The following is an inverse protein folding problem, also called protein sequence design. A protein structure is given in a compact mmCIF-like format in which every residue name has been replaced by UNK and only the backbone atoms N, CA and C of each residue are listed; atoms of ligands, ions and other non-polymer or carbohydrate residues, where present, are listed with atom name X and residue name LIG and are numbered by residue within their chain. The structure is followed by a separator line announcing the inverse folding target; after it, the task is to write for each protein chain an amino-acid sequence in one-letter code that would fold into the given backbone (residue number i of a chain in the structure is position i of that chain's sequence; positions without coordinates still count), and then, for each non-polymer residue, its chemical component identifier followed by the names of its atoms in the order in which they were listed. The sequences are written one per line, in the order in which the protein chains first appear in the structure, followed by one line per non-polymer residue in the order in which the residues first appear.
data_IF_626674146322
#
_entry.id   IF_626674146322
#
_cell.length_a   1.000
_cell.length_b   1.000
_cell.length_c   1.000
_cell.angle_alpha   90.00
_cell.angle_beta   90.00
_cell.angle_gamma   90.00
#
_symmetry.space_group_name_H-M   'P 1'
#
loop_
_entity.id
_entity.type
_entity.pdbx_description
1 polymer ?
#
# COMPACT_ATOMS: atom_id res chain seq x y z
N UNK A 1 -44.12 -43.23 50.49
CA UNK A 1 -44.12 -44.04 49.19
C UNK A 1 -42.84 -44.18 48.44
N UNK A 2 -41.65 -44.78 48.29
CA UNK A 2 -41.50 -45.92 47.93
C UNK A 2 -41.81 -46.04 46.54
N UNK A 3 -40.79 -45.99 45.07
CA UNK A 3 -39.43 -46.18 44.80
C UNK A 3 -39.45 -46.60 43.70
N UNK A 4 -38.14 -46.61 42.57
CA UNK A 4 -37.64 -47.40 41.73
C UNK A 4 -37.41 -46.42 40.69
N UNK A 5 -36.17 -46.36 39.99
CA UNK A 5 -35.48 -46.70 39.09
C UNK A 5 -35.88 -47.24 38.01
N UNK A 6 -35.05 -46.97 36.90
CA UNK A 6 -33.70 -47.54 36.01
C UNK A 6 -33.35 -46.20 35.13
N UNK A 7 -32.11 -46.49 34.92
CA UNK A 7 -31.79 -46.99 33.45
C UNK A 7 -30.40 -46.12 33.24
N UNK A 8 -29.10 -46.56 32.52
CA UNK A 8 -27.87 -45.63 32.91
C UNK A 8 -27.54 -45.54 31.33
N UNK A 9 -26.99 -44.99 31.09
CA UNK A 9 -26.41 -44.44 29.42
C UNK A 9 -24.82 -43.93 29.65
N UNK A 10 -24.26 -44.71 28.76
CA UNK A 10 -22.72 -43.77 29.09
C UNK A 10 -23.03 -42.64 28.11
N UNK A 11 -22.05 -41.72 28.45
CA UNK A 11 -21.52 -40.76 27.70
C UNK A 11 -19.64 -40.12 28.01
N UNK A 12 -19.37 -40.72 26.93
CA UNK A 12 -17.85 -40.30 26.61
C UNK A 12 -17.68 -38.72 27.18
N UNK A 13 -16.70 -38.47 27.63
CA UNK A 13 -16.44 -36.86 27.85
C UNK A 13 -14.93 -37.24 26.75
N UNK A 14 -15.91 -36.05 25.71
CA UNK A 14 -15.00 -35.77 24.24
C UNK A 14 -14.26 -34.55 24.99
N UNK A 15 -12.95 -34.90 25.21
CA UNK A 15 -12.22 -33.52 25.79
C UNK A 15 -12.44 -32.93 24.20
N UNK A 16 -12.88 -31.96 23.86
CA UNK A 16 -12.68 -30.75 22.91
C UNK A 16 -11.48 -30.14 23.19
N UNK A 17 -10.35 -30.63 22.47
CA UNK A 17 -9.33 -29.63 22.81
C UNK A 17 -9.93 -28.87 21.44
N UNK A 18 -10.46 -27.42 22.47
CA UNK A 18 -10.39 -26.21 21.65
C UNK A 18 -9.08 -25.86 21.31
N UNK A 19 -8.95 -25.83 19.61
CA UNK A 19 -7.60 -25.38 19.21
C UNK A 19 -7.86 -23.59 19.29
N UNK A 20 -7.50 -22.80 20.09
CA UNK A 20 -7.67 -21.96 20.38
C UNK A 20 -7.21 -20.90 18.85
N UNK A 21 -8.49 -20.43 17.91
CA UNK A 21 -7.75 -20.02 17.21
C UNK A 21 -6.97 -18.89 17.58
N UNK A 22 -6.21 -18.97 15.94
CA UNK A 22 -4.92 -17.61 16.09
C UNK A 22 -5.52 -17.16 16.54
N UNK A 23 -4.79 -15.92 17.50
CA UNK A 23 -5.43 -14.55 18.06
C UNK A 23 -5.54 -14.15 17.05
N UNK A 24 -6.68 -13.42 16.29
CA UNK A 24 -5.94 -12.15 14.83
C UNK A 24 -5.20 -11.06 15.69
N UNK A 25 -4.20 -11.01 15.52
CA UNK A 25 -3.30 -9.88 15.95
C UNK A 25 -4.36 -8.32 15.56
N UNK A 26 -4.70 -7.91 16.33
CA UNK A 26 -4.75 -6.39 16.33
C UNK A 26 -4.03 -5.50 15.00
N UNK A 27 -4.86 -5.75 13.77
CA UNK A 27 -4.52 -5.28 12.26
C UNK A 27 -3.77 -3.73 12.91
N UNK A 28 -2.63 -3.99 12.37
CA UNK A 28 -1.62 -2.68 12.95
C UNK A 28 -2.91 -1.58 12.67
N UNK A 29 -3.45 -0.68 13.82
CA UNK A 29 -4.58 0.51 13.41
C UNK A 29 -2.81 1.69 12.65
N UNK A 30 -2.97 1.89 11.04
CA UNK A 30 -2.33 2.67 10.75
C UNK A 30 -2.76 3.59 11.49
N UNK A 31 -1.77 4.76 12.53
CA UNK A 31 -1.79 6.30 12.88
C UNK A 31 -1.06 6.91 11.58
N UNK A 32 -2.45 7.60 11.09
CA UNK A 32 -1.71 8.63 10.40
C UNK A 32 -1.48 9.81 10.76
N UNK A 33 0.26 9.77 10.58
CA UNK A 33 0.68 11.08 11.45
C UNK A 33 -0.03 12.52 10.88
N UNK A 34 0.69 13.35 12.04
CA UNK A 34 -0.21 14.71 11.73
C UNK A 34 -0.10 15.35 10.31
N UNK A 35 -1.26 15.84 9.53
CA UNK A 35 -1.38 16.00 8.48
C UNK A 35 -2.45 17.07 8.24
N UNK A 36 -2.13 18.05 6.97
CA UNK A 36 -2.83 19.07 7.18
C UNK A 36 -3.14 18.95 5.71
N UNK A 37 -4.85 18.66 5.75
CA UNK A 37 -5.41 18.36 4.69
C UNK A 37 -6.53 19.90 4.12
N UNK A 38 -6.33 20.03 2.75
CA UNK A 38 -7.64 20.78 2.49
C UNK A 38 -8.35 20.28 1.26
N UNK A 39 -9.59 20.25 1.38
CA UNK A 39 -10.34 19.69 -0.36
C UNK A 39 -10.58 21.14 -1.29
N UNK A 40 -10.36 21.06 -2.27
CA UNK A 40 -10.62 22.20 -3.19
C UNK A 40 -11.79 21.69 -4.15
N UNK A 41 -12.73 21.68 -4.01
CA UNK A 41 -13.64 21.58 -4.44
C UNK A 41 -14.47 22.19 -5.84
N UNK A 42 -14.73 21.91 -6.44
CA UNK A 42 -15.48 22.53 -7.83
C UNK A 42 -16.99 22.46 -7.74
N UNK A 43 -17.42 23.50 -7.60
CA UNK A 43 -18.81 24.12 -7.62
C UNK A 43 -19.60 24.37 -8.75
N UNK A 44 -19.03 24.41 -10.51
CA UNK A 44 -19.15 25.08 -11.11
C UNK A 44 -20.53 24.56 -11.71
N UNK A 45 -20.77 25.28 -12.55
CA UNK A 45 -22.51 24.74 -13.19
C UNK A 45 -22.19 23.69 -14.08
N UNK A 46 -21.23 23.28 -14.51
CA UNK A 46 -20.60 22.01 -15.49
C UNK A 46 -21.48 20.91 -14.47
N UNK A 47 -20.70 21.04 -12.89
CA UNK A 47 -21.14 19.96 -12.36
C UNK A 47 -22.40 19.81 -11.70
N UNK A 48 -23.09 18.99 -12.23
CA UNK A 48 -24.80 18.51 -12.23
C UNK A 48 -24.83 18.26 -10.45
N UNK A 49 -26.10 19.03 -9.59
CA UNK A 49 -26.65 18.28 -8.62
C UNK A 49 -25.84 16.71 -7.81
N UNK A 50 -26.33 16.14 -9.14
CA UNK A 50 -25.87 14.47 -8.52
C UNK A 50 -24.17 14.12 -8.51
N UNK A 51 -23.63 15.00 -9.56
CA UNK A 51 -21.93 14.82 -9.45
C UNK A 51 -21.44 15.68 -8.11
N UNK A 52 -22.32 16.75 -7.84
CA UNK A 52 -21.76 17.42 -6.46
C UNK A 52 -21.85 16.50 -5.23
N UNK A 53 -23.36 15.58 -5.44
CA UNK A 53 -23.59 14.73 -3.82
C UNK A 53 -22.26 13.35 -3.81
N UNK A 54 -22.06 13.02 -5.47
CA UNK A 54 -20.52 12.33 -5.46
C UNK A 54 -19.77 12.76 -4.97
N UNK A 55 -19.29 14.04 -5.51
CA UNK A 55 -18.45 14.66 -5.06
C UNK A 55 -18.00 15.07 -3.35
N UNK A 56 -19.23 15.20 -2.62
CA UNK A 56 -19.72 15.39 -0.82
C UNK A 56 -19.45 14.33 -0.60
N UNK A 57 -20.23 12.37 -1.29
CA UNK A 57 -20.00 11.60 -0.28
C UNK A 57 -18.32 10.83 -0.73
N UNK A 58 -17.98 11.42 -1.41
CA UNK A 58 -16.03 11.18 -1.55
C UNK A 58 -15.01 11.66 -0.56
N UNK A 59 -15.75 13.02 -0.32
CA UNK A 59 -14.57 13.93 0.74
C UNK A 59 -15.32 13.05 2.34
N UNK A 60 -16.37 12.92 2.15
CA UNK A 60 -16.86 11.83 3.50
C UNK A 60 -16.13 10.56 3.66
N UNK A 61 -16.28 9.93 2.90
CA UNK A 61 -15.57 8.64 3.09
C UNK A 61 -13.79 8.80 3.34
N UNK A 62 -13.36 9.59 2.47
CA UNK A 62 -11.51 9.75 2.74
C UNK A 62 -11.92 9.95 4.65
N UNK A 63 -12.90 11.79 4.62
CA UNK A 63 -12.45 11.99 6.11
C UNK A 63 -12.61 10.39 7.09
N UNK A 64 -13.47 9.85 7.09
CA UNK A 64 -14.13 8.87 7.99
C UNK A 64 -13.22 7.91 8.19
N UNK A 65 -11.81 7.59 7.06
CA UNK A 65 -10.64 6.73 7.21
C UNK A 65 -9.30 7.61 7.65
N UNK A 66 -9.74 8.68 8.00
CA UNK A 66 -8.35 9.91 8.87
C UNK A 66 -8.82 9.81 10.45
N UNK A 67 -7.75 9.76 11.01
CA UNK A 67 -8.02 10.04 12.67
C UNK A 67 -7.95 11.78 12.39
N UNK A 68 -9.21 12.31 12.75
CA UNK A 68 -9.29 13.29 13.07
C UNK A 68 -9.14 14.33 14.06
N UNK A 69 -8.03 15.28 14.56
CA UNK A 69 -7.77 15.75 16.10
C UNK A 69 -7.07 17.06 15.51
N UNK A 70 -7.06 18.12 16.21
CA UNK A 70 -6.32 19.09 16.59
C UNK A 70 -4.45 18.65 16.07
N UNK A 71 -3.98 17.77 16.94
CA UNK A 71 -2.78 16.32 16.73
C UNK A 71 -2.39 15.91 15.81
N UNK A 72 -3.60 15.74 15.35
CA UNK A 72 -3.73 14.32 14.09
C UNK A 72 -4.11 14.73 12.80
N UNK A 73 -5.31 14.39 12.33
CA UNK A 73 -4.74 15.85 10.78
C UNK A 73 -6.12 16.34 10.91
N UNK A 74 -5.98 17.52 10.44
CA UNK A 74 -6.58 19.06 9.99
C UNK A 74 -7.38 18.63 8.84
N UNK A 75 -8.68 19.32 8.95
CA UNK A 75 -9.47 19.25 7.08
C UNK A 75 -10.12 20.55 7.20
N UNK A 76 -9.36 21.57 5.93
CA UNK A 76 -9.92 22.25 5.64
C UNK A 76 -10.97 22.23 4.36
N UNK A 77 -11.70 23.01 3.94
CA UNK A 77 -12.31 22.59 2.54
C UNK A 77 -12.92 24.25 2.18
N UNK A 78 -12.36 24.05 0.53
CA UNK A 78 -12.43 25.51 0.29
C UNK A 78 -13.16 25.14 -1.43
N UNK A 79 -14.16 25.87 -1.19
CA UNK A 79 -15.38 25.81 -2.67
C UNK A 79 -14.91 26.92 -3.80
N UNK A 80 -14.73 26.46 -5.25
CA UNK A 80 -14.68 27.50 -6.03
C UNK A 80 -15.69 27.33 -7.43
N UNK A 81 -15.35 28.54 -7.88
CA UNK A 81 -16.36 28.42 -9.11
C UNK A 81 -16.26 29.65 -10.02
N UNK A 82 -16.37 30.64 -10.31
CA UNK A 82 -15.97 31.94 -10.85
C UNK A 82 -15.09 32.61 -9.51
N UNK A 83 -15.49 32.12 -8.19
CA UNK A 83 -15.14 32.77 -6.81
C UNK A 83 -14.95 31.61 -6.35
N UNK A 84 -13.74 31.98 -5.63
CA UNK A 84 -13.59 31.06 -4.39
C UNK A 84 -13.89 31.30 -3.14
N UNK A 85 -14.05 30.64 -2.02
CA UNK A 85 -14.97 30.32 -0.62
C UNK A 85 -14.53 29.22 0.10
N UNK A 86 -14.41 29.81 0.77
CA UNK A 86 -13.68 29.21 2.10
C UNK A 86 -14.63 28.74 3.31
N UNK A 87 -14.98 27.20 2.76
CA UNK A 87 -16.28 27.05 3.70
C UNK A 87 -16.10 26.59 5.35
N UNK A 88 -14.76 25.98 6.24
CA UNK A 88 -13.79 26.27 6.69
C UNK A 88 -12.84 26.07 6.94
N UNK A 89 -11.77 26.18 7.53
CA UNK A 89 -10.31 26.57 7.81
C UNK A 89 -9.63 24.99 8.39
N UNK A 90 -8.35 24.81 8.42
CA UNK A 90 -7.69 23.78 9.00
C UNK A 90 -7.96 24.04 10.71
N UNK A 91 -8.58 24.91 11.27
CA UNK A 91 -8.32 25.01 13.14
C UNK A 91 -9.66 25.45 12.87
N UNK A 92 -11.19 24.95 12.18
CA UNK A 92 -11.73 25.46 12.46
C UNK A 92 -13.01 24.03 13.23
N UNK A 93 -12.66 23.00 12.73
CA UNK A 93 -13.22 21.63 13.39
C UNK A 93 -12.16 20.56 13.61
N UNK A 94 -12.12 20.36 14.93
CA UNK A 94 -11.51 19.56 15.28
C UNK A 94 -11.61 17.94 16.02
N UNK A 95 -13.20 17.46 14.97
CA UNK A 95 -14.09 16.60 15.39
C UNK A 95 -14.84 15.79 13.97
N UNK A 96 -14.36 14.63 13.90
CA UNK A 96 -15.01 14.24 12.23
C UNK A 96 -16.70 14.64 12.60
N UNK A 97 -17.56 14.45 13.51
CA UNK A 97 -19.00 14.53 13.23
C UNK A 97 -19.33 16.16 12.89
N UNK A 98 -18.35 17.07 13.47
CA UNK A 98 -18.26 18.39 13.07
C UNK A 98 -18.26 18.96 11.65
N UNK A 99 -17.61 18.29 11.40
CA UNK A 99 -16.24 17.94 9.40
C UNK A 99 -17.43 17.86 8.96
N UNK A 100 -17.94 16.45 8.89
CA UNK A 100 -19.22 16.05 8.45
C UNK A 100 -20.41 16.86 8.18
N UNK A 101 -21.13 17.12 9.07
CA UNK A 101 -22.09 18.43 9.05
C UNK A 101 -21.28 19.90 8.42
N UNK A 102 -20.78 20.03 8.07
CA UNK A 102 -20.37 21.32 7.65
C UNK A 102 -20.49 20.77 6.19
N UNK A 103 -19.24 19.54 5.70
CA UNK A 103 -19.74 19.44 4.56
C UNK A 103 -21.28 18.97 4.02
N UNK A 104 -22.00 18.33 4.49
CA UNK A 104 -23.42 17.97 4.79
C UNK A 104 -24.27 19.51 4.11
N UNK A 105 -23.82 20.88 4.04
CA UNK A 105 -24.24 21.93 4.30
C UNK A 105 -23.80 23.13 3.15
N UNK A 106 -22.77 22.06 2.76
CA UNK A 106 -21.95 23.44 1.45
C UNK A 106 -22.99 23.84 0.27
N UNK A 107 -23.08 24.94 0.11
CA UNK A 107 -24.33 25.08 -1.37
C UNK A 107 -23.41 25.34 -2.25
N UNK A 108 -23.57 24.72 -3.52
CA UNK A 108 -22.61 25.32 -4.74
C UNK A 108 -23.13 26.66 -5.04
N UNK A 109 -21.89 27.07 -5.83
CA UNK A 109 -21.93 28.59 -6.41
C UNK A 109 -22.42 28.72 -7.66
N UNK A 110 -22.26 27.80 -8.64
CA UNK A 110 -23.04 27.45 -10.08
C UNK A 110 -22.79 28.66 -10.94
N UNK A 111 -21.20 28.82 -11.25
CA UNK A 111 -21.07 29.99 -11.90
C UNK A 111 -19.74 29.05 -13.14
N UNK A 112 -18.47 29.72 -13.16
CA UNK A 112 -17.71 29.47 -14.33
C UNK A 112 -16.87 28.38 -13.30
N UNK A 113 -15.53 28.11 -13.59
CA UNK A 113 -14.15 26.68 -13.17
C UNK A 113 -13.40 27.57 -13.60
N UNK A 114 -12.94 28.33 -12.23
CA UNK A 114 -11.54 28.97 -12.02
C UNK A 114 -10.59 28.62 -10.87
N UNK A 115 -10.04 27.18 -11.78
CA UNK A 115 -9.18 26.03 -10.46
C UNK A 115 -8.07 27.13 -10.56
N UNK A 116 -7.39 27.07 -11.92
CA UNK A 116 -5.79 28.24 -11.18
C UNK A 116 -6.36 29.49 -10.05
N UNK A 117 -6.62 29.83 -10.52
CA UNK A 117 -7.47 31.11 -9.03
C UNK A 117 -7.85 30.43 -7.95
N UNK A 118 -8.51 29.12 -7.52
CA UNK A 118 -8.39 28.26 -6.62
C UNK A 118 -7.50 27.70 -6.22
N UNK A 119 -6.44 27.14 -6.81
CA UNK A 119 -5.48 26.90 -6.40
C UNK A 119 -4.11 27.75 -5.59
N UNK A 120 -4.40 29.28 -6.49
CA UNK A 120 -3.46 30.08 -5.86
C UNK A 120 -4.03 30.53 -4.34
N UNK A 121 -5.29 30.65 -4.38
CA UNK A 121 -6.21 30.88 -3.17
C UNK A 121 -5.77 29.82 -2.04
N UNK A 122 -5.83 28.44 -2.59
CA UNK A 122 -5.14 28.17 -1.16
C UNK A 122 -3.97 28.02 -0.90
N UNK A 123 -3.36 28.20 -1.83
CA UNK A 123 -1.60 28.55 -1.12
C UNK A 123 -1.46 29.45 -0.38
N UNK A 124 -2.43 31.25 -0.83
CA UNK A 124 -1.92 32.19 0.02
C UNK A 124 -2.96 32.56 1.09
N UNK A 125 -3.84 31.33 1.64
CA UNK A 125 -5.05 31.40 1.81
C UNK A 125 -5.39 30.46 3.26
N UNK A 126 -5.59 29.27 2.74
CA UNK A 126 -5.91 27.79 3.13
C UNK A 126 -4.52 27.06 3.71
N UNK A 127 -3.49 27.13 3.19
CA UNK A 127 -2.02 26.51 4.00
C UNK A 127 -1.50 27.95 4.73
N UNK A 128 -2.10 28.57 5.31
CA UNK A 128 -1.62 29.83 6.06
C UNK A 128 -1.61 29.15 8.00
N UNK A 129 -0.72 29.94 8.25
CA UNK A 129 -0.55 29.67 10.04
C UNK A 129 -2.19 30.43 10.73
N UNK A 130 -2.41 31.49 10.17
CA UNK A 130 -3.63 31.68 10.23
C UNK A 130 -4.51 31.16 10.18
N UNK A 131 -5.07 30.37 8.90
CA UNK A 131 -5.99 29.10 8.42
C UNK A 131 -5.61 27.65 9.64
N UNK A 132 -4.96 28.17 10.26
CA UNK A 132 -4.48 26.63 11.10
C UNK A 132 -3.47 25.47 10.68
N UNK A 133 -2.61 26.06 9.32
CA UNK A 133 -1.60 25.52 8.89
C UNK A 133 0.02 24.96 10.04
N UNK A 134 0.06 23.53 10.24
CA UNK A 134 1.06 23.43 10.96
C UNK A 134 2.66 23.57 10.54
N UNK A 135 3.29 24.21 11.03
CA UNK A 135 5.29 24.30 10.32
C UNK A 135 5.48 22.55 10.60
N UNK A 136 6.35 21.96 9.24
CA UNK A 136 6.87 20.98 9.08
C UNK A 136 5.72 19.53 9.54
N UNK A 137 4.29 20.10 9.32
CA UNK A 137 3.45 18.94 9.24
C UNK A 137 3.43 18.50 7.73
N UNK A 138 3.28 18.16 7.08
CA UNK A 138 2.88 17.74 5.45
C UNK A 138 1.62 18.35 5.04
N UNK A 139 1.55 19.24 4.30
CA UNK A 139 0.14 20.16 3.31
C UNK A 139 -0.46 19.20 2.05
N UNK A 140 -1.82 18.87 2.11
CA UNK A 140 -1.89 17.74 0.98
C UNK A 140 -2.99 18.45 0.92
N UNK A 141 -3.38 18.32 -0.59
CA UNK A 141 -4.40 19.08 -1.37
C UNK A 141 -5.46 18.25 -2.27
N UNK A 142 -6.50 17.83 -2.28
CA UNK A 142 -7.14 17.08 -2.49
C UNK A 142 -8.30 18.13 -3.59
N UNK A 143 -8.24 18.55 -4.77
CA UNK A 143 -8.96 18.85 -5.99
C UNK A 143 -9.65 18.23 -6.61
N UNK A 144 -11.25 18.63 -6.25
CA UNK A 144 -12.28 17.30 -6.91
C UNK A 144 -12.85 18.30 -7.87
N UNK A 145 -12.59 17.65 -9.47
CA UNK A 145 -13.78 18.48 -10.19
C UNK A 145 -14.07 17.50 -11.13
N UNK A 146 -15.63 17.82 -12.02
CA UNK A 146 -16.10 17.32 -12.79
C UNK A 146 -15.21 17.79 -14.52
N UNK A 147 -14.60 18.96 -14.77
CA UNK A 147 -14.62 19.86 -16.05
C UNK A 147 -13.55 20.13 -16.05
N UNK A 148 -12.89 20.91 -17.15
CA UNK A 148 -11.64 21.72 -17.46
C UNK A 148 -11.72 22.56 -17.01
N UNK A 149 -10.65 23.10 -16.91
CA UNK A 149 -10.51 24.78 -16.22
C UNK A 149 -10.59 25.91 -17.16
N UNK A 150 -11.26 26.32 -17.08
CA UNK A 150 -11.23 27.84 -17.89
C UNK A 150 -10.04 28.99 -17.62
N UNK A 151 -9.48 28.37 -16.72
CA UNK A 151 -8.11 29.43 -16.53
C UNK A 151 -6.13 28.71 -16.72
N UNK A 152 -5.14 28.96 -16.53
CA UNK A 152 -4.18 28.16 -16.63
C UNK A 152 -3.68 27.64 -15.07
N UNK A 153 -3.53 26.47 -15.37
CA UNK A 153 -3.60 25.29 -13.77
C UNK A 153 -1.91 25.06 -14.10
N UNK A 154 -1.37 24.76 -15.07
CA UNK A 154 -0.15 23.85 -14.69
C UNK A 154 1.05 24.91 -13.99
N UNK A 155 0.94 26.13 -14.76
CA UNK A 155 2.29 26.91 -13.38
C UNK A 155 1.87 27.08 -12.46
N UNK A 156 0.37 27.60 -11.82
CA UNK A 156 0.23 27.70 -10.31
C UNK A 156 -0.12 26.64 -9.70
N UNK A 157 -0.20 25.28 -10.37
CA UNK A 157 -0.01 23.80 -9.19
C UNK A 157 1.42 23.52 -9.24
N UNK A 158 2.44 23.93 -10.13
CA UNK A 158 3.62 23.83 -9.77
C UNK A 158 4.68 24.80 -9.18
N UNK A 159 4.20 25.90 -9.17
CA UNK A 159 4.03 26.93 -7.63
C UNK A 159 3.66 26.41 -5.95
N UNK A 160 2.96 25.66 -6.35
CA UNK A 160 2.36 24.92 -5.08
C UNK A 160 3.12 23.72 -4.87
N UNK A 161 3.46 22.82 -5.63
CA UNK A 161 4.32 21.86 -5.28
C UNK A 161 5.55 21.88 -5.06
N UNK A 162 6.10 23.38 -5.52
CA UNK A 162 7.61 23.94 -4.92
C UNK A 162 7.53 24.17 -3.88
N UNK A 163 6.12 24.99 -3.20
CA UNK A 163 6.24 25.04 -2.08
C UNK A 163 5.92 24.11 -1.09
N UNK A 164 6.08 22.57 -1.58
CA UNK A 164 5.67 21.36 -0.72
C UNK A 164 4.39 21.19 -0.52
N UNK A 165 3.29 21.41 -1.11
CA UNK A 165 2.18 21.17 -1.14
C UNK A 165 1.66 19.71 -1.85
N UNK A 166 1.24 19.19 -1.85
CA UNK A 166 1.16 17.31 -2.07
C UNK A 166 -0.30 17.51 -3.33
N UNK A 167 -0.42 17.20 -4.62
CA UNK A 167 -1.55 17.64 -4.90
C UNK A 167 -2.18 16.35 -5.23
N UNK A 168 -3.48 16.16 -4.96
CA UNK A 168 -4.28 14.99 -5.45
C UNK A 168 -5.28 15.43 -6.40
N UNK A 169 -5.60 14.91 -7.76
CA UNK A 169 -6.55 15.61 -8.14
C UNK A 169 -7.34 14.72 -8.65
N UNK A 170 -9.15 14.32 -8.77
CA UNK A 170 -9.79 13.35 -8.43
C UNK A 170 -10.80 14.34 -9.72
N UNK A 171 -11.22 13.77 -10.63
CA UNK A 171 -11.68 13.77 -11.77
C UNK A 171 -13.37 13.04 -11.44
N UNK A 172 -14.65 13.86 -11.25
CA UNK A 172 -15.74 13.21 -11.44
C UNK A 172 -16.31 13.11 -12.76
N UNK A 173 -16.83 11.88 -12.97
CA UNK A 173 -17.66 11.36 -14.29
C UNK A 173 -16.61 11.78 -15.36
N UNK A 174 -16.96 13.11 -16.31
CA UNK A 174 -16.44 13.34 -17.68
C UNK A 174 -15.22 14.38 -17.47
N UNK A 175 -14.44 14.42 -16.01
CA UNK A 175 -13.16 14.84 -16.42
C UNK A 175 -11.89 14.72 -16.90
N UNK A 176 -11.72 16.08 -16.78
CA UNK A 176 -10.44 15.31 -18.72
C UNK A 176 -9.18 15.18 -18.12
N UNK A 177 -8.62 14.20 -18.32
CA UNK A 177 -7.10 13.63 -17.50
C UNK A 177 -5.84 14.30 -18.24
N UNK A 178 -5.78 15.20 -19.04
CA UNK A 178 -4.69 16.07 -18.98
C UNK A 178 -5.11 17.00 -18.45
N UNK A 179 -6.24 17.74 -17.80
CA UNK A 179 -6.18 18.74 -16.78
C UNK A 179 -6.16 18.07 -15.84
N UNK A 180 -6.55 17.33 -15.08
CA UNK A 180 -5.95 16.48 -13.55
C UNK A 180 -4.62 16.28 -13.66
N UNK A 181 -4.07 16.00 -14.41
CA UNK A 181 -2.85 15.88 -14.65
C UNK A 181 -1.75 17.22 -14.82
N UNK A 182 -2.01 18.02 -15.07
CA UNK A 182 -1.74 19.25 -15.10
C UNK A 182 -1.46 20.07 -13.73
N UNK A 183 -2.53 19.26 -12.71
CA UNK A 183 -2.66 19.63 -11.55
C UNK A 183 -1.97 19.18 -10.35
N UNK A 184 -2.22 18.04 -10.07
CA UNK A 184 -1.72 16.68 -9.72
C UNK A 184 0.13 16.73 -9.18
N UNK A 185 0.21 16.21 -8.81
CA UNK A 185 1.66 15.86 -8.30
C UNK A 185 2.29 14.75 -8.95
N UNK A 186 3.68 14.27 -9.13
CA UNK A 186 4.08 13.37 -9.78
C UNK A 186 4.59 12.11 -8.47
N UNK A 187 4.24 10.72 -8.69
CA UNK A 187 3.93 10.23 -10.33
C UNK A 187 2.18 9.87 -9.48
N UNK A 188 2.20 9.90 -11.69
CA UNK A 188 0.34 10.29 -11.69
C UNK A 188 -0.63 9.33 -11.62
N UNK A 189 0.42 8.00 -11.10
CA UNK A 189 -0.93 6.84 -11.41
C UNK A 189 -1.14 6.49 -9.90
N UNK A 190 -0.34 7.91 -9.25
CA UNK A 190 -0.78 7.86 -7.68
C UNK A 190 -1.08 8.61 -6.97
N UNK A 191 -1.64 10.19 -8.16
CA UNK A 191 -2.25 11.71 -7.59
C UNK A 191 -3.16 11.65 -8.67
N UNK A 192 -3.64 10.99 -9.54
CA UNK A 192 -4.98 11.25 -10.82
C UNK A 192 -5.81 10.34 -10.42
N UNK A 193 -7.18 10.35 -10.10
CA UNK A 193 -7.99 9.69 -10.18
C UNK A 193 -9.55 9.80 -11.15
N UNK A 194 -9.80 8.92 -11.52
CA UNK A 194 -11.19 9.09 -11.78
C UNK A 194 -12.24 8.35 -11.33
N UNK A 195 -13.09 9.14 -10.70
CA UNK A 195 -14.55 8.51 -9.67
C UNK A 195 -15.37 8.52 -11.17
N UNK A 196 -15.56 6.98 -11.76
CA UNK A 196 -16.42 6.66 -12.37
C UNK A 196 -17.43 5.83 -11.59
N UNK A 197 -17.25 5.34 -10.42
CA UNK A 197 -18.02 4.59 -9.50
C UNK A 197 -17.51 4.52 -8.12
N UNK A 198 -18.68 4.60 -7.42
CA UNK A 198 -18.23 4.26 -6.13
C UNK A 198 -16.98 3.40 -5.56
N UNK A 199 -16.75 2.32 -6.35
CA UNK A 199 -15.43 1.24 -6.03
C UNK A 199 -14.19 1.93 -5.85
N UNK A 200 -14.14 3.23 -6.56
CA UNK A 200 -12.27 3.24 -6.54
C UNK A 200 -12.49 4.87 -5.36
N UNK A 201 -13.44 5.09 -4.81
CA UNK A 201 -13.26 5.91 -3.77
C UNK A 201 -12.84 5.15 -2.31
N UNK A 202 -13.03 3.83 -2.32
CA UNK A 202 -12.37 3.37 -1.56
C UNK A 202 -10.89 2.58 -1.74
N UNK A 203 -10.48 2.71 -3.04
CA UNK A 203 -8.98 2.18 -3.52
C UNK A 203 -8.27 3.74 -3.37
N UNK A 204 -8.98 4.54 -3.59
CA UNK A 204 -7.97 6.22 -2.77
C UNK A 204 -8.20 6.14 -1.57
N UNK A 205 -9.39 5.84 -0.71
CA UNK A 205 -8.95 6.24 0.68
C UNK A 205 -8.38 5.10 1.28
N UNK A 206 -7.61 3.67 1.03
CA UNK A 206 -6.68 2.89 1.10
C UNK A 206 -4.99 3.17 0.81
N UNK A 207 -4.77 3.90 -0.67
CA UNK A 207 -4.02 4.43 -1.04
C UNK A 207 -3.51 5.68 -0.37
N UNK A 208 -4.63 6.82 0.16
CA UNK A 208 -4.82 8.17 0.84
C UNK A 208 -3.71 7.72 2.35
N UNK A 209 -4.56 7.05 3.02
CA UNK A 209 -4.51 5.91 4.13
C UNK A 209 -2.92 5.64 4.35
N UNK A 210 -2.53 5.04 3.06
CA UNK A 210 -1.30 4.21 3.49
C UNK A 210 0.09 5.28 2.97
N UNK A 211 -0.40 5.70 2.29
CA UNK A 211 0.50 7.35 1.98
C UNK A 211 0.62 8.12 3.39
N UNK A 212 -0.67 8.47 4.02
CA UNK A 212 -0.79 9.35 5.10
C UNK A 212 -0.27 8.48 6.53
N UNK A 213 -0.30 7.33 6.55
CA UNK A 213 0.44 6.53 7.49
C UNK A 213 1.69 6.71 7.69
N UNK A 214 1.95 7.55 8.73
CA UNK A 214 3.32 8.11 8.79
C UNK A 214 4.36 6.81 9.54
N UNK A 215 4.17 5.87 8.02
CA UNK A 215 5.52 4.89 8.79
C UNK A 215 6.24 5.32 9.25
N UNK A 216 6.65 5.06 10.78
CA UNK A 216 8.26 6.26 11.44
C UNK A 216 9.30 5.12 10.84
N UNK A 217 9.62 6.20 9.75
CA UNK A 217 10.83 5.51 9.10
C UNK A 217 12.60 5.56 9.92
N UNK A 218 11.78 5.98 11.05
CA UNK A 218 13.07 6.65 12.10
C UNK A 218 13.03 5.40 13.09
N UNK A 219 12.04 4.47 13.52
CA UNK A 219 11.54 3.84 14.34
C UNK A 219 11.80 2.12 13.77
N UNK A 220 11.97 2.42 12.48
CA UNK A 220 13.09 0.69 11.94
C UNK A 220 14.25 0.88 12.26
N UNK A 221 14.71 1.86 12.74
CA UNK A 221 16.10 1.93 12.65
C UNK A 221 17.31 1.29 11.71
N UNK A 222 16.52 1.66 10.75
CA UNK A 222 17.37 1.36 9.25
C UNK A 222 18.15 2.30 8.79
N UNK A 223 17.98 3.47 9.36
CA UNK A 223 18.07 4.96 8.97
C UNK A 223 19.77 5.48 9.31
N UNK A 224 20.16 5.78 7.89
CA UNK A 224 21.83 5.89 7.70
C UNK A 224 22.36 7.25 7.98
N UNK A 225 21.49 8.10 9.19
CA UNK A 225 21.48 9.54 9.53
C UNK A 225 22.52 9.56 10.44
N UNK A 226 23.57 10.35 10.28
CA UNK A 226 24.71 10.75 10.81
C UNK A 226 24.65 11.26 12.27
N UNK A 227 23.41 12.14 12.25
CA UNK A 227 23.04 12.76 13.57
C UNK A 227 21.44 12.23 13.44
N UNK A 228 20.45 13.15 13.71
CA UNK A 228 18.91 13.27 13.72
C UNK A 228 17.90 12.28 12.34
N UNK A 229 17.62 11.57 12.79
CA UNK A 229 16.59 11.39 11.44
C UNK A 229 15.46 11.87 11.79
N UNK A 230 14.13 12.04 11.04
CA UNK A 230 12.99 13.14 10.41
C UNK A 230 12.70 12.27 9.88
N UNK A 231 11.27 11.46 10.31
CA UNK A 231 10.57 10.93 9.33
C UNK A 231 9.63 11.76 8.63
N UNK A 232 9.58 11.65 7.08
CA UNK A 232 8.56 12.72 6.51
C UNK A 232 7.85 11.38 5.47
N UNK A 233 6.71 12.55 4.73
CA UNK A 233 6.37 11.73 3.82
C UNK A 233 6.51 10.70 2.95
N UNK A 234 6.52 9.64 3.03
CA UNK A 234 7.61 8.62 1.71
C UNK A 234 8.74 8.23 2.30
N UNK A 235 9.37 8.80 3.26
CA UNK A 235 10.78 8.38 3.69
C UNK A 235 11.30 9.11 4.74
N UNK A 236 12.63 9.16 5.46
CA UNK A 236 12.87 9.55 6.14
C UNK A 236 13.97 11.31 5.50
N UNK A 237 14.49 11.54 6.27
CA UNK A 237 15.45 12.60 5.67
C UNK A 237 16.34 12.86 7.04
N UNK A 238 17.70 13.04 6.88
CA UNK A 238 18.40 13.49 8.26
C UNK A 238 18.92 15.00 8.28
N UNK A 239 18.21 15.34 9.48
CA UNK A 239 18.97 16.92 9.81
C UNK A 239 20.22 16.62 10.67
N UNK A 240 21.05 17.54 10.29
CA UNK A 240 22.05 17.86 11.00
C UNK A 240 21.84 18.95 12.79
N UNK A 241 22.48 18.40 13.61
CA UNK A 241 22.57 19.41 14.76
C UNK A 241 22.98 20.67 14.66
N UNK A 242 23.04 21.57 15.61
CA UNK A 242 23.48 23.04 15.54
C UNK A 242 25.07 22.89 15.53
N UNK A 243 25.78 23.57 14.16
CA UNK A 243 27.15 23.80 14.10
C UNK A 243 27.67 22.78 12.79
N UNK A 244 26.77 21.90 12.73
CA UNK A 244 26.51 21.39 11.37
C UNK A 244 26.44 21.48 10.20
N UNK A 245 26.44 21.20 9.07
CA UNK A 245 25.88 20.84 7.56
C UNK A 245 25.44 19.66 7.17
N UNK A 246 24.36 19.25 6.31
CA UNK A 246 24.24 18.01 5.82
C UNK A 246 25.29 18.04 4.43
N UNK A 247 25.74 17.12 4.26
CA UNK A 247 26.32 16.73 2.77
C UNK A 247 25.28 16.73 1.64
N UNK A 248 26.36 16.29 0.54
CA UNK A 248 25.69 16.21 -0.71
C UNK A 248 24.81 14.44 -1.04
N UNK A 249 25.55 13.77 0.32
CA UNK A 249 24.69 12.20 0.64
C UNK A 249 23.50 12.42 0.91
N UNK A 250 23.05 13.58 1.46
CA UNK A 250 22.09 13.61 2.24
C UNK A 250 21.71 12.77 3.85
N UNK A 251 22.74 12.35 4.07
CA UNK A 251 23.19 11.52 5.21
C UNK A 251 24.47 11.51 6.69
N UNK A 252 25.11 12.28 6.06
CA UNK A 252 26.70 12.93 6.76
C UNK A 252 26.27 14.80 7.27
N UNK A 253 26.96 14.44 8.34
CA UNK A 253 26.60 15.77 8.91
C UNK A 253 28.51 16.25 8.96
N UNK A 254 28.86 17.60 8.47
CA UNK A 254 30.06 17.93 8.65
C UNK A 254 29.98 19.45 9.56
N UNK A 255 30.94 19.27 10.24
CA UNK A 255 30.79 20.40 11.27
C UNK A 255 31.35 21.71 10.48
N UNK A 256 30.53 22.64 10.99
CA UNK A 256 30.94 24.22 10.13
C UNK A 256 32.22 24.62 10.61
N UNK A 257 32.92 25.16 9.74
CA UNK A 257 33.95 25.91 11.08
C UNK A 257 34.07 26.66 10.87
N UNK A 258 34.25 26.52 12.42
CA UNK A 258 33.75 28.23 13.46
C UNK A 258 35.01 29.14 13.20
N UNK A 259 34.75 30.66 12.32
CA UNK A 259 36.17 31.69 12.56
C UNK A 259 36.75 31.58 13.12
N UNK A 260 37.22 30.97 14.26
CA UNK A 260 38.19 31.16 15.29
C UNK A 260 38.57 29.74 15.75
N UNK A 261 38.98 29.32 14.94
CA UNK A 261 40.01 28.28 14.99
C UNK A 261 40.27 26.87 16.15
N UNK A 262 39.15 26.98 16.51
CA UNK A 262 38.76 25.71 17.45
C UNK A 262 38.35 24.21 16.23
N UNK A 263 39.31 23.57 16.06
CA UNK A 263 38.86 22.66 15.36
C UNK A 263 37.75 21.34 15.95
N UNK A 264 36.62 21.26 14.98
CA UNK A 264 35.66 20.61 15.80
C UNK A 264 36.15 19.13 15.45
N UNK A 265 36.71 18.56 16.46
CA UNK A 265 37.25 16.94 16.46
C UNK A 265 36.12 16.12 15.94
N UNK A 266 36.40 16.05 14.74
CA UNK A 266 35.37 14.52 14.48
C UNK A 266 35.97 13.19 15.61
N UNK A 267 35.11 13.20 16.68
CA UNK A 267 35.44 11.64 17.42
C UNK A 267 34.53 11.19 16.45
N UNK A 268 35.77 10.32 15.61
CA UNK A 268 35.41 9.33 15.11
C UNK A 268 35.34 8.11 16.13
N UNK A 269 34.51 7.84 16.71
CA UNK A 269 34.53 6.44 17.58
C UNK A 269 35.10 5.83 16.71
N UNK A 270 35.96 5.27 17.31
CA UNK A 270 37.13 4.59 16.52
C UNK A 270 36.40 2.94 16.16
N UNK A 271 36.45 2.42 14.94
CA UNK A 271 36.37 0.93 14.40
C UNK A 271 35.74 0.60 14.88
N UNK A 272 34.41 0.19 14.70
CA UNK A 272 33.53 -0.68 14.33
C UNK A 272 33.71 -1.42 13.06
N UNK A 273 34.62 -2.28 13.08
CA UNK A 273 34.47 -3.68 11.99
C UNK A 273 32.96 -3.87 12.35
N UNK A 274 32.26 -3.61 11.30
CA UNK A 274 30.54 -4.12 11.13
C UNK A 274 30.86 -5.76 10.90
N UNK A 275 30.69 -6.53 12.00
CA UNK A 275 30.57 -7.83 11.49
C UNK A 275 29.87 -7.85 10.59
N UNK A 276 30.59 -8.92 9.33
CA UNK A 276 29.55 -9.30 8.26
C UNK A 276 29.20 -10.74 8.57
N UNK A 277 27.36 -10.20 9.10
CA UNK A 277 26.70 -11.68 9.64
C UNK A 277 27.16 -12.76 8.82
N UNK A 278 26.90 -12.41 7.15
CA UNK A 278 26.71 -13.91 6.13
C UNK A 278 27.82 -14.28 6.18
N UNK A 279 29.12 -13.65 6.00
CA UNK A 279 30.06 -14.23 6.80
C UNK A 279 30.47 -15.11 7.72
N UNK A 280 30.38 -14.79 8.68
CA UNK A 280 30.06 -15.26 10.14
C UNK A 280 28.88 -16.83 10.04
N UNK A 281 27.98 -16.89 8.97
CA UNK A 281 27.16 -17.83 9.39
C UNK A 281 26.35 -17.46 10.30
N UNK A 282 25.94 -16.00 10.69
CA UNK A 282 24.80 -15.68 12.15
C UNK A 282 24.02 -14.95 11.47
N UNK A 283 23.18 -15.90 10.14
CA UNK A 283 22.05 -15.38 10.01
C UNK A 283 21.07 -16.74 9.93
N UNK A 284 19.97 -15.99 9.26
CA UNK A 284 18.24 -17.05 9.12
C UNK A 284 18.27 -17.32 7.79
N UNK A 285 18.66 -16.58 7.20
CA UNK A 285 18.25 -16.56 5.18
C UNK A 285 18.55 -18.46 4.92
N UNK A 286 17.30 -18.60 4.28
CA UNK A 286 16.88 -19.78 4.03
C UNK A 286 18.02 -19.98 2.85
N UNK A 287 18.16 -18.76 1.77
CA UNK A 287 18.62 -18.60 0.45
C UNK A 287 19.48 -17.93 0.42
N UNK A 288 19.31 -16.36 0.14
CA UNK A 288 20.66 -15.33 -0.10
C UNK A 288 20.68 -14.51 0.55
N UNK A 289 22.11 -14.75 1.66
CA UNK A 289 22.12 -13.36 2.56
C UNK A 289 22.99 -11.99 1.81
N UNK A 290 22.69 -11.09 2.05
CA UNK A 290 22.85 -10.23 1.33
C UNK A 290 23.34 -9.48 3.04
N UNK A 291 24.77 -9.27 2.57
CA UNK A 291 25.81 -8.47 4.23
C UNK A 291 25.40 -6.99 3.96
N UNK A 292 24.78 -6.90 4.81
CA UNK A 292 25.12 -4.84 5.35
C UNK A 292 25.81 -4.37 6.49
N UNK A 293 26.60 -3.23 6.39
CA UNK A 293 27.05 -3.28 7.72
C UNK A 293 26.42 -2.93 8.86
N UNK A 294 26.37 -4.48 9.52
CA UNK A 294 25.96 -4.63 11.22
C UNK A 294 24.76 -5.44 10.73
N UNK A 295 24.06 -5.70 9.89
CA UNK A 295 23.45 -6.28 9.56
C UNK A 295 22.66 -7.50 8.41
N UNK A 296 22.47 -8.29 8.16
CA UNK A 296 21.89 -9.05 6.85
C UNK A 296 20.14 -8.58 6.10
N UNK A 297 19.77 -8.97 5.16
CA UNK A 297 18.71 -9.31 4.41
C UNK A 297 18.86 -10.60 3.73
N UNK A 298 17.63 -11.18 3.69
CA UNK A 298 17.63 -12.22 3.27
C UNK A 298 16.88 -12.29 1.91
N UNK A 299 17.26 -12.38 0.72
CA UNK A 299 16.94 -12.73 -0.76
C UNK A 299 16.40 -13.28 -1.34
N UNK A 300 15.65 -13.84 -2.21
CA UNK A 300 15.33 -15.14 -2.70
C UNK A 300 15.86 -14.91 -4.04
N UNK A 301 16.20 -16.52 -4.52
CA UNK A 301 16.06 -16.57 -5.63
C UNK A 301 15.07 -16.65 -7.07
N UNK A 302 15.65 -16.65 -7.87
CA UNK A 302 14.58 -16.58 -8.89
C UNK A 302 13.31 -17.40 -9.01
N UNK A 303 12.35 -16.47 -8.95
CA UNK A 303 11.03 -17.50 -8.69
C UNK A 303 10.18 -17.65 -7.49
N UNK A 304 10.71 -16.86 -6.39
CA UNK A 304 10.17 -16.84 -5.03
C UNK A 304 10.00 -15.67 -4.81
N UNK A 305 9.14 -15.11 -3.79
CA UNK A 305 8.70 -14.21 -2.91
C UNK A 305 8.70 -13.84 -1.47
N UNK A 306 9.29 -13.06 -1.05
CA UNK A 306 9.39 -12.90 0.32
C UNK A 306 8.10 -12.58 0.59
N UNK A 307 7.59 -13.00 1.72
CA UNK A 307 7.05 -12.39 2.84
C UNK A 307 7.86 -12.60 4.63
N UNK A 308 8.43 -11.96 5.17
CA UNK A 308 8.32 -11.45 6.12
C UNK A 308 8.87 -12.99 6.56
N UNK A 309 10.27 -13.35 6.39
CA UNK A 309 11.25 -14.63 7.02
C UNK A 309 10.88 -15.95 6.45
N UNK A 310 9.71 -16.29 5.30
CA UNK A 310 9.90 -16.96 4.55
C UNK A 310 9.67 -17.42 2.99
N UNK A 311 10.51 -18.06 2.69
CA UNK A 311 10.37 -17.49 1.20
C UNK A 311 9.16 -18.63 0.44
N UNK A 312 8.42 -17.59 0.01
CA UNK A 312 7.10 -18.51 -0.83
C UNK A 312 7.09 -18.45 -2.11
N UNK A 313 7.14 -19.84 -2.80
CA UNK A 313 7.53 -20.14 -4.25
C UNK A 313 6.06 -19.67 -5.18
N UNK A 314 6.55 -18.30 -5.77
CA UNK A 314 5.60 -17.88 -7.08
C UNK A 314 5.30 -19.19 -7.89
N UNK A 315 3.54 -19.41 -7.24
CA UNK A 315 2.51 -20.70 -7.94
C UNK A 315 2.24 -19.89 -9.47
N UNK A 316 2.56 -19.65 -10.52
CA UNK A 316 2.20 -19.01 -11.58
C UNK A 316 1.11 -19.92 -12.33
N UNK A 317 0.86 -21.20 -11.70
CA UNK A 317 -0.34 -22.00 -11.95
C UNK A 317 -1.61 -21.43 -11.09
N UNK A 318 -1.05 -21.04 -10.05
CA UNK A 318 -2.22 -21.04 -9.37
C UNK A 318 -3.17 -19.28 -9.44
N UNK A 319 -2.18 -18.53 -9.74
CA UNK A 319 -2.47 -17.13 -10.45
C UNK A 319 -2.56 -17.02 -12.01
N UNK A 320 -2.90 -18.00 -12.41
CA UNK A 320 -3.70 -17.94 -13.49
C UNK A 320 -2.52 -17.28 -14.45
N UNK A 321 -1.14 -17.33 -14.32
CA UNK A 321 -0.34 -16.38 -15.35
C UNK A 321 0.37 -17.59 -16.25
N UNK A 322 -0.30 -18.61 -16.78
CA UNK A 322 -0.10 -19.67 -17.25
C UNK A 322 -0.52 -19.39 -18.69
N UNK A 323 0.21 -20.45 -20.01
CA UNK A 323 -0.55 -20.43 -21.35
C UNK A 323 -0.62 -22.35 -21.60
N UNK A 324 -0.79 -23.02 -20.38
CA UNK A 324 -0.88 -24.35 -21.15
C UNK A 324 -2.47 -24.79 -21.31
N UNK A 325 -2.22 -25.13 -22.80
CA UNK A 325 -3.95 -25.52 -22.90
C UNK A 325 -5.09 -26.34 -22.16
N UNK A 326 -4.27 -27.56 -21.12
CA UNK A 326 -4.69 -28.33 -20.54
C UNK A 326 -4.36 -28.63 -19.37
N UNK A 327 -3.39 -28.94 -19.01
CA UNK A 327 -2.91 -29.12 -17.14
C UNK A 327 -1.32 -28.27 -16.99
N UNK A 328 -1.59 -27.44 -16.31
CA UNK A 328 -0.51 -26.75 -15.53
C UNK A 328 0.08 -27.41 -14.13
N UNK A 329 1.48 -27.75 -14.49
CA UNK A 329 2.31 -27.97 -13.40
C UNK A 329 3.06 -27.45 -12.78
N UNK A 330 2.52 -26.73 -11.39
CA UNK A 330 3.55 -25.73 -10.74
C UNK A 330 5.13 -26.28 -10.44
N UNK A 331 5.66 -24.92 -10.62
CA UNK A 331 7.03 -25.13 -10.14
C UNK A 331 7.49 -23.70 -9.56
N UNK A 332 8.50 -23.57 -8.64
CA UNK A 332 8.80 -22.56 -8.24
C UNK A 332 9.21 -21.34 -8.93
N UNK A 333 8.25 -20.29 -9.70
CA UNK A 333 8.26 -19.41 -10.30
C UNK A 333 8.61 -19.93 -11.96
N UNK A 334 8.23 -20.87 -12.35
CA UNK A 334 8.00 -21.43 -13.30
C UNK A 334 6.72 -22.46 -13.57
N UNK A 335 6.30 -22.45 -15.13
CA UNK A 335 5.45 -23.92 -14.86
C UNK A 335 5.73 -24.72 -16.48
N UNK A 336 5.45 -25.93 -16.09
CA UNK A 336 5.24 -26.50 -17.32
C UNK A 336 4.07 -27.23 -17.41
N UNK A 337 3.55 -27.65 -19.05
CA UNK A 337 1.98 -28.11 -19.22
C UNK A 337 2.15 -29.77 -19.42
N UNK A 338 1.36 -29.81 -19.31
CA UNK A 338 0.82 -31.50 -19.38
C UNK A 338 -0.46 -31.68 -20.00
N UNK A 339 -1.07 -32.97 -20.38
CA UNK A 339 -1.95 -33.44 -21.02
C UNK A 339 -2.84 -33.98 -20.52
N UNK A 340 -3.96 -34.06 -20.19
CA UNK A 340 -4.71 -34.96 -19.80
C UNK A 340 -4.40 -36.86 -20.43
N UNK A 341 -4.83 -37.54 -19.92
CA UNK A 341 -4.78 -38.89 -20.65
C UNK A 341 -5.74 -39.09 -21.60
N UNK A 342 -4.86 -39.49 -22.57
CA UNK A 342 -5.02 -40.01 -24.16
C UNK A 342 -4.66 -38.71 -25.32
N UNK A 343 -3.81 -37.40 -24.36
CA UNK A 343 -3.32 -36.64 -25.29
C UNK A 343 -1.76 -36.76 -24.99
N UNK A 344 -1.14 -36.02 -25.86
CA UNK A 344 0.69 -35.80 -25.86
C UNK A 344 0.74 -34.56 -26.15
N UNK A 345 1.61 -34.41 -25.11
CA UNK A 345 1.90 -32.60 -24.85
C UNK A 345 3.12 -32.60 -26.63
N UNK A 346 2.46 -31.28 -27.32
CA UNK A 346 3.16 -30.90 -28.27
C UNK A 346 4.62 -30.17 -28.32
N UNK A 347 5.41 -30.41 -29.23
CA UNK A 347 6.72 -29.50 -29.42
C UNK A 347 6.54 -28.32 -28.83
N UNK A 348 5.48 -27.33 -28.87
CA UNK A 348 5.52 -26.06 -28.23
C UNK A 348 5.63 -26.11 -26.75
N UNK A 349 5.59 -27.48 -26.36
CA UNK A 349 5.25 -27.44 -24.66
C UNK A 349 4.39 -27.05 -24.18
N UNK A 350 3.15 -26.76 -25.11
CA UNK A 350 2.01 -25.71 -24.67
C UNK A 350 0.42 -26.39 -24.78
N UNK A 351 0.43 -27.29 -25.98
CA UNK A 351 -0.63 -27.56 -26.71
C UNK A 351 -0.49 -29.40 -26.48
N UNK A 352 -1.50 -29.79 -26.67
CA UNK A 352 -2.16 -31.26 -26.56
C UNK A 352 -2.61 -31.82 -27.67
N UNK A 353 -2.16 -33.00 -28.49
CA UNK A 353 -3.15 -33.16 -29.30
C UNK A 353 -3.58 -34.71 -28.61
N UNK A 354 -4.61 -35.59 -29.07
CA UNK A 354 -5.30 -36.76 -28.99
C UNK A 354 -3.79 -37.56 -29.33
N UNK A 355 -4.17 -38.52 -28.88
CA UNK A 355 -3.38 -40.06 -29.23
C UNK A 355 -4.38 -40.82 -29.89
N UNK A 356 -4.13 -41.47 -30.69
CA UNK A 356 -5.13 -42.22 -31.51
C UNK A 356 -4.36 -43.66 -31.19
N UNK A 357 -4.36 -44.65 -30.14
CA UNK A 357 -3.94 -45.49 -30.17
C UNK A 357 -4.06 -46.88 -31.34
N UNK A 358 -3.14 -47.20 -31.59
CA UNK A 358 -2.65 -48.30 -32.80
C UNK A 358 -2.74 -49.44 -31.88
N UNK A 359 -3.64 -50.35 -33.10
CA UNK A 359 -4.26 -51.73 -32.80
C UNK A 359 -2.87 -52.79 -31.92
N UNK A 360 -1.28 -52.49 -32.21
CA UNK A 360 -0.46 -52.55 -31.67
C UNK A 360 -0.13 -52.58 -30.15
N UNK A 361 -0.76 -52.00 -29.93
CA UNK A 361 -0.51 -51.46 -27.63
C UNK A 361 -1.42 -52.52 -27.24
N UNK A 362 -2.35 -52.97 -27.72
CA UNK A 362 -3.45 -53.78 -27.17
C UNK A 362 -2.66 -55.28 -26.78
N UNK A 363 -1.54 -55.80 -27.66
CA UNK A 363 -0.99 -56.77 -28.02
C UNK A 363 -0.44 -57.35 -26.70
N UNK A 364 0.27 -56.56 -26.02
CA UNK A 364 1.13 -56.45 -24.81
C UNK A 364 0.10 -57.10 -23.93
N UNK A 365 -1.06 -56.36 -23.39
CA UNK A 365 -1.71 -56.74 -22.62
C UNK A 365 -2.19 -58.16 -22.02
N UNK A 366 -2.13 -59.11 -23.31
CA UNK A 366 -3.43 -60.29 -23.82
C UNK A 366 -1.99 -61.23 -23.24
N UNK A 367 -0.50 -60.98 -22.98
CA UNK A 367 0.37 -62.10 -22.48
C UNK A 367 0.81 -62.65 -21.33
N UNK A 368 0.19 -61.23 -20.24
CA UNK A 368 0.61 -61.83 -18.59
C UNK A 368 -1.21 -62.80 -18.54
N UNK A 369 -1.74 -62.79 -18.83
CA UNK A 369 -3.34 -63.38 -18.11
C UNK A 369 -2.75 -65.22 -18.18
N UNK A 370 -1.92 -65.91 -18.39
CA UNK A 370 -2.10 -67.19 -18.31
C UNK A 370 -0.20 -67.97 -17.46
N UNK A 371 -0.72 -67.91 -16.22
CA UNK A 371 0.01 -68.64 -15.43
C UNK A 371 -0.88 -68.80 -14.14
N UNK A 372 -0.98 -70.06 -13.37
CA UNK A 372 -1.76 -70.51 -12.26
C UNK A 372 -1.32 -70.42 -11.55
N UNK A 373 -1.89 -70.02 -10.06
CA UNK A 373 -0.92 -70.15 -8.71
C UNK A 373 -0.82 -71.08 -8.25
N UNK A 374 0.44 -71.54 -7.33
CA UNK A 374 0.08 -72.40 -6.07
C UNK A 374 1.76 -72.82 -5.65
N UNK A 375 2.18 -72.43 -4.39
CA UNK A 375 3.00 -72.85 -3.73
C UNK A 375 3.15 -72.01 -2.41
N UNK A 376 2.16 -71.79 -1.20
CA UNK A 376 2.93 -71.99 -0.06
C UNK A 376 1.63 -71.98 1.25
N UNK A 377 1.99 -72.92 1.93
CA UNK A 377 0.90 -73.27 2.58
C UNK A 377 2.08 -73.58 4.06
N UNK A 378 1.19 -72.32 4.76
CA UNK A 378 1.43 -72.41 6.22
C UNK A 378 2.10 -73.78 6.84
N UNK A 379 3.26 -73.38 7.96
CA UNK A 379 3.05 -73.76 9.28
C UNK A 379 3.99 -73.02 10.60
N UNK A 380 3.15 -72.83 11.46
CA UNK A 380 3.44 -72.25 12.65
C UNK A 380 4.63 -72.90 13.74
N UNK A 381 5.24 -72.28 14.26
CA UNK A 381 5.68 -72.46 15.88
C UNK A 381 6.07 -70.88 16.46
N UNK A 382 6.49 -70.39 17.60
CA UNK A 382 5.67 -71.00 18.53
C UNK A 382 4.74 -70.25 19.43
#
# INVERSE_FOLDING_TARGET
MKMRQLSAFILLTLAVLATARPKTEPAQKCKTGPVDLVFLIDSSRSVRPHEFETMRKFMIDIINTLDIGLNATRVGVVQYSSQVRTEFTLKTHSRLSNIVKAINQIIPLAQGTMTGLAIRYMMNEAFTAEAGDRPKVPNVAVIVTDGRPQDRVAEVAAEAREKGIEIYAVGVARADMTSLRAMASPPFEDHVFLVESFDLIHQFGIQFQDKLCVIDYCSFGNHSCDHECVSVLNGYRCRCNEGYRLLEDGKTCQGKQSEHGRKIINVVTQNRQTIDLCAEGKHDCEQICISTPGIYTCDCNNGYTPPANTHRSIDLCAEGKHDCEQICVSAPGVFTCDCNKGFKLNKDKKTCTSQEWSLKDVTELLIHSVRPPKGAVETQQE
#
